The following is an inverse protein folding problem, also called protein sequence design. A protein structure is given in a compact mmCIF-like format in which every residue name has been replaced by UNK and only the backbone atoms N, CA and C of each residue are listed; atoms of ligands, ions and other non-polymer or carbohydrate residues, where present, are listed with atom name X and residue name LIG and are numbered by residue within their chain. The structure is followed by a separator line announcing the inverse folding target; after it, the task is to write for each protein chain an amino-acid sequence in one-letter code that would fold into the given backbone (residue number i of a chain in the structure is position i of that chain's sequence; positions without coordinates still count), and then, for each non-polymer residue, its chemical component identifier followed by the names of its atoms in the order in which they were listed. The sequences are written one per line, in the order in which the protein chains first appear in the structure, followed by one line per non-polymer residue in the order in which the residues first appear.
data_IF_157894736710
#
_entry.id   IF_157894736710
#
_cell.length_a   1.000
_cell.length_b   1.000
_cell.length_c   1.000
_cell.angle_alpha   90.00
_cell.angle_beta   90.00
_cell.angle_gamma   90.00
#
_symmetry.space_group_name_H-M   'P 1'
#
loop_
_entity.id
_entity.type
_entity.pdbx_description
1 polymer ?
#
# COMPACT_ATOMS: atom_id res chain seq x y z
N UNK A 1 9.51 -50.65 13.25
CA UNK A 1 10.43 -49.98 12.38
C UNK A 1 8.12 -49.55 11.27
N UNK A 2 8.04 -48.58 11.52
CA UNK A 2 6.61 -48.41 10.40
C UNK A 2 7.28 -46.68 9.71
N UNK A 3 8.06 -47.51 8.35
CA UNK A 3 7.85 -46.05 7.43
C UNK A 3 6.49 -45.70 7.48
N UNK A 4 5.98 -44.03 7.67
CA UNK A 4 5.59 -43.50 7.21
C UNK A 4 5.78 -42.96 5.76
N UNK A 5 4.96 -43.26 4.64
CA UNK A 5 5.08 -42.74 3.45
C UNK A 5 4.88 -41.06 2.88
N UNK A 6 5.69 -40.44 2.61
CA UNK A 6 5.33 -38.83 2.07
C UNK A 6 4.13 -39.02 1.05
N UNK A 7 3.25 -38.21 1.36
CA UNK A 7 2.16 -37.89 0.39
C UNK A 7 3.22 -36.86 -0.75
N UNK A 8 2.89 -37.40 -2.03
CA UNK A 8 3.63 -36.40 -3.12
C UNK A 8 3.13 -35.20 -3.32
N UNK A 9 3.71 -34.04 -3.25
CA UNK A 9 3.86 -32.51 -3.34
C UNK A 9 2.77 -32.43 -4.55
N UNK A 10 1.47 -31.64 -4.71
CA UNK A 10 0.29 -31.52 -6.12
C UNK A 10 1.24 -29.99 -6.83
N UNK A 11 1.42 -31.19 -8.05
CA UNK A 11 2.53 -29.82 -9.04
C UNK A 11 1.39 -28.72 -9.28
N UNK A 12 2.01 -26.92 -9.46
CA UNK A 12 1.27 -26.13 -9.18
C UNK A 12 0.70 -25.96 -11.02
N UNK A 13 0.80 -26.87 -11.35
CA UNK A 13 0.35 -27.32 -13.10
C UNK A 13 -1.92 -27.74 -12.73
N UNK A 14 -1.80 -28.47 -11.52
CA UNK A 14 -3.53 -28.88 -11.55
C UNK A 14 -4.19 -28.23 -10.73
N UNK A 15 -4.18 -26.76 -10.25
CA UNK A 15 -4.54 -25.84 -10.01
C UNK A 15 -5.64 -24.90 -10.88
N UNK A 16 -5.53 -25.71 -11.97
CA UNK A 16 -6.10 -24.85 -13.21
C UNK A 16 -7.34 -25.91 -13.96
N UNK A 17 -8.13 -26.51 -13.11
CA UNK A 17 -8.98 -26.79 -14.10
C UNK A 17 -10.33 -27.27 -12.81
N UNK A 18 -11.51 -26.26 -12.38
CA UNK A 18 -12.66 -26.71 -11.85
C UNK A 18 -13.76 -25.00 -12.21
N UNK A 19 -14.82 -25.98 -12.94
CA UNK A 19 -15.96 -25.16 -13.26
C UNK A 19 -16.34 -23.72 -12.56
N UNK A 20 -16.75 -22.65 -13.39
CA UNK A 20 -17.45 -21.63 -12.73
C UNK A 20 -19.27 -21.91 -12.30
N UNK A 21 -19.14 -21.63 -11.17
CA UNK A 21 -20.56 -20.82 -10.77
C UNK A 21 -21.23 -19.57 -11.03
N UNK A 22 -22.44 -19.73 -11.23
CA UNK A 22 -23.34 -18.34 -11.56
C UNK A 22 -23.30 -17.53 -10.64
N UNK A 23 -23.49 -16.03 -11.13
CA UNK A 23 -23.46 -15.10 -10.37
C UNK A 23 -24.00 -14.60 -8.85
N UNK A 24 -23.74 -15.35 -7.56
CA UNK A 24 -24.18 -14.37 -6.38
C UNK A 24 -24.36 -13.18 -6.53
N UNK A 25 -25.15 -12.61 -6.33
CA UNK A 25 -25.03 -10.61 -6.27
C UNK A 25 -24.30 -10.32 -4.43
N UNK A 26 -23.01 -10.43 -4.76
CA UNK A 26 -22.77 -10.36 -2.89
C UNK A 26 -22.01 -9.13 -2.75
N UNK A 27 -22.44 -8.81 -1.51
CA UNK A 27 -22.62 -7.92 -0.76
C UNK A 27 -21.52 -6.52 -0.76
N UNK A 28 -21.21 -5.73 -1.48
CA UNK A 28 -19.69 -5.06 -1.43
C UNK A 28 -18.20 -5.30 -1.28
N UNK A 29 -18.20 -5.90 -2.76
CA UNK A 29 -16.72 -6.08 -2.62
C UNK A 29 -15.81 -5.30 -3.20
N UNK A 30 -15.28 -5.01 -1.94
CA UNK A 30 -13.74 -4.07 -1.83
C UNK A 30 -12.85 -4.17 -3.66
N UNK A 31 -12.17 -3.26 -3.05
CA UNK A 31 -11.10 -2.71 -4.76
C UNK A 31 -10.74 -4.35 -5.03
N UNK A 32 -11.00 -4.73 -6.17
CA UNK A 32 -9.93 -6.15 -6.23
C UNK A 32 -8.94 -5.30 -6.99
N UNK A 33 -7.43 -6.31 -6.41
CA UNK A 33 -6.08 -6.40 -7.02
C UNK A 33 -5.79 -6.90 -7.51
N UNK A 34 -4.52 -7.18 -8.94
CA UNK A 34 -4.53 -7.53 -9.48
C UNK A 34 -3.20 -8.81 -8.77
N UNK A 35 -2.95 -9.64 -8.85
CA UNK A 35 -1.71 -10.65 -8.44
C UNK A 35 -0.12 -9.43 -8.64
N UNK A 36 -0.27 -8.87 -9.64
CA UNK A 36 0.76 -8.02 -9.62
C UNK A 36 0.75 -6.79 -8.86
N UNK A 37 -0.29 -6.35 -8.64
CA UNK A 37 -0.72 -5.23 -7.73
C UNK A 37 -0.18 -5.23 -6.38
N UNK A 38 -1.19 -6.79 -6.05
CA UNK A 38 -0.72 -6.78 -5.24
C UNK A 38 1.04 -7.14 -4.26
N UNK A 39 1.60 -7.77 -5.33
CA UNK A 39 3.30 -7.91 -5.54
C UNK A 39 3.91 -6.91 -5.11
N UNK A 40 3.30 -5.64 -5.81
CA UNK A 40 3.78 -4.48 -5.83
C UNK A 40 3.49 -3.95 -4.74
N UNK A 41 2.53 -3.65 -4.61
CA UNK A 41 1.75 -2.85 -2.90
C UNK A 41 2.41 -3.83 -1.66
N UNK A 42 3.06 -5.08 -1.79
CA UNK A 42 3.25 -5.82 -0.45
C UNK A 42 4.65 -5.37 0.03
N UNK A 43 5.30 -4.98 -1.86
CA UNK A 43 7.02 -5.31 -1.76
C UNK A 43 7.25 -3.69 -1.20
N UNK A 44 6.21 -2.43 -1.44
CA UNK A 44 6.29 -1.03 -0.79
C UNK A 44 6.26 -0.93 0.69
N UNK A 45 5.13 -2.03 1.15
CA UNK A 45 4.85 -1.89 2.49
C UNK A 45 6.21 -2.77 3.04
N UNK A 46 7.15 -3.42 2.74
CA UNK A 46 8.23 -4.28 3.25
C UNK A 46 9.46 -3.33 3.03
N UNK A 47 9.22 -1.75 2.44
CA UNK A 47 10.14 -0.75 2.01
C UNK A 47 11.16 -1.27 0.96
N UNK A 48 10.88 -2.07 0.01
CA UNK A 48 11.76 -2.13 -0.92
C UNK A 48 11.69 -1.40 -2.09
N UNK A 49 12.31 -1.00 -2.57
CA UNK A 49 12.50 -0.37 -4.27
C UNK A 49 11.85 -1.09 -5.41
N UNK A 50 11.41 0.00 -6.17
CA UNK A 50 10.70 -1.19 -7.21
C UNK A 50 12.17 -1.47 -7.94
N UNK A 51 12.96 -1.16 -7.88
CA UNK A 51 14.15 -2.26 -8.22
C UNK A 51 14.23 -3.24 -8.09
N UNK A 52 14.10 -3.55 -6.73
CA UNK A 52 14.34 -4.61 -5.72
C UNK A 52 12.85 -5.72 -6.06
N UNK A 53 11.74 -5.06 -6.22
CA UNK A 53 10.40 -5.61 -6.55
C UNK A 53 10.71 -6.12 -7.47
N UNK A 54 11.05 -5.86 -8.85
CA UNK A 54 11.17 -5.80 -10.07
C UNK A 54 12.26 -7.04 -10.32
N UNK A 55 12.78 -7.41 -9.58
CA UNK A 55 14.14 -8.23 -9.58
C UNK A 55 13.55 -9.63 -8.77
N UNK A 56 12.79 -9.38 -7.65
CA UNK A 56 12.59 -10.36 -7.04
C UNK A 56 11.24 -10.99 -7.71
N UNK A 57 10.51 -10.78 -8.51
CA UNK A 57 9.40 -11.80 -9.57
C UNK A 57 9.36 -11.75 -10.87
N UNK A 58 11.10 -11.52 -10.75
CA UNK A 58 11.65 -11.60 -12.52
C UNK A 58 10.97 -10.52 -13.48
N UNK A 59 10.61 -9.64 -13.45
CA UNK A 59 10.26 -8.35 -13.91
C UNK A 59 11.53 -8.05 -14.92
N UNK A 60 11.18 -8.10 -16.62
CA UNK A 60 12.66 -7.85 -17.44
C UNK A 60 12.42 -6.25 -17.37
N UNK A 61 11.63 -5.30 -16.79
CA UNK A 61 12.36 -3.83 -17.19
C UNK A 61 11.40 -3.22 -15.86
N UNK A 62 12.24 -2.22 -15.84
CA UNK A 62 11.29 -1.12 -14.50
C UNK A 62 10.18 -0.87 -14.82
N UNK A 63 10.01 -0.85 -16.22
CA UNK A 63 8.63 -0.28 -16.70
C UNK A 63 7.41 -0.87 -16.32
N UNK A 64 7.44 -2.23 -15.75
CA UNK A 64 5.95 -2.54 -15.55
C UNK A 64 5.82 -2.10 -14.09
N UNK A 65 7.01 -1.86 -13.06
CA UNK A 65 6.36 -0.96 -11.95
C UNK A 65 6.24 0.43 -12.38
N UNK A 66 6.66 1.02 -13.06
CA UNK A 66 5.79 2.46 -13.51
C UNK A 66 4.62 2.28 -13.98
N UNK A 67 4.28 0.98 -14.62
CA UNK A 67 2.96 1.13 -15.21
C UNK A 67 2.10 0.57 -14.04
N UNK A 68 2.32 -0.28 -13.13
CA UNK A 68 1.78 -0.65 -12.46
C UNK A 68 1.29 0.33 -11.18
N UNK A 69 2.27 1.78 -10.56
CA UNK A 69 2.34 2.42 -9.64
C UNK A 69 1.03 3.46 -10.42
N UNK A 70 1.29 3.50 -11.80
CA UNK A 70 0.78 4.84 -12.45
C UNK A 70 -1.02 4.31 -12.18
N UNK A 71 -0.84 2.42 -12.55
CA UNK A 71 -2.80 1.68 -12.66
C UNK A 71 -3.40 2.51 -11.47
N UNK A 72 -2.11 2.23 -10.25
CA UNK A 72 -3.00 2.18 -9.06
C UNK A 72 -3.08 3.30 -8.91
N UNK A 73 -2.48 4.66 -8.47
CA UNK A 73 -2.45 5.98 -8.75
C UNK A 73 -3.39 6.61 -9.36
N UNK A 74 -3.78 6.61 -10.67
CA UNK A 74 -5.12 6.35 -11.29
C UNK A 74 -6.26 6.07 -10.81
N UNK A 75 -6.33 4.75 -10.16
CA UNK A 75 -7.64 3.91 -9.70
C UNK A 75 -7.88 4.68 -8.15
N UNK A 76 -7.10 5.02 -7.73
CA UNK A 76 -7.61 5.81 -6.34
C UNK A 76 -7.32 7.25 -6.53
N UNK A 77 -7.14 7.64 -7.24
CA UNK A 77 -7.34 8.94 -7.80
C UNK A 77 -8.31 9.66 -6.98
N UNK A 78 -8.36 10.59 -6.14
CA UNK A 78 -9.31 11.77 -5.77
C UNK A 78 -9.32 13.17 -6.40
N UNK A 79 -8.61 13.48 -6.77
CA UNK A 79 -8.84 14.80 -7.26
C UNK A 79 -8.62 14.61 -8.99
N UNK A 80 -9.72 14.41 -9.84
CA UNK A 80 -9.75 14.70 -11.18
C UNK A 80 -8.77 15.73 -12.29
N UNK A 81 -8.51 16.73 -11.27
CA UNK A 81 -7.93 17.67 -11.74
C UNK A 81 -6.47 17.65 -11.89
N UNK A 82 -6.12 16.36 -11.34
CA UNK A 82 -4.29 15.88 -11.21
C UNK A 82 -4.41 15.23 -12.53
N UNK A 83 -4.34 15.99 -13.55
CA UNK A 83 -4.07 15.50 -14.60
C UNK A 83 -2.53 15.26 -14.53
N UNK A 84 -1.39 15.94 -14.21
CA UNK A 84 -0.03 15.43 -13.96
C UNK A 84 -0.01 14.42 -12.48
N UNK A 85 0.29 13.19 -12.48
CA UNK A 85 0.85 12.50 -11.44
C UNK A 85 2.46 12.45 -11.02
N UNK A 86 2.50 13.74 -10.14
CA UNK A 86 3.55 14.24 -9.38
C UNK A 86 4.45 12.90 -8.59
N UNK A 87 5.27 13.23 -8.23
CA UNK A 87 5.80 12.34 -6.95
C UNK A 87 4.63 12.59 -5.82
N UNK A 88 4.63 13.76 -5.43
CA UNK A 88 3.57 14.20 -4.33
C UNK A 88 1.77 13.49 -4.48
N UNK A 89 1.54 13.56 -5.74
CA UNK A 89 0.14 13.23 -6.20
C UNK A 89 0.36 11.83 -5.53
N UNK A 90 1.09 11.34 -6.69
CA UNK A 90 1.53 9.85 -6.47
C UNK A 90 1.80 8.98 -5.34
N UNK A 91 1.97 9.54 -4.47
CA UNK A 91 2.25 9.57 -3.25
C UNK A 91 1.10 9.19 -2.24
N UNK A 92 0.54 10.35 -2.23
CA UNK A 92 -1.31 10.16 -1.67
C UNK A 92 -2.03 9.41 -2.31
N UNK A 93 -2.23 9.58 -3.73
CA UNK A 93 -3.12 7.71 -3.99
C UNK A 93 -2.20 6.60 -4.16
N UNK A 94 -1.30 6.45 -4.11
CA UNK A 94 -0.68 4.94 -3.31
C UNK A 94 -1.06 4.74 -1.96
N UNK A 95 -1.03 5.61 -1.08
CA UNK A 95 -1.11 5.56 0.55
C UNK A 95 -2.86 5.41 0.92
N UNK A 96 -3.40 5.64 0.12
CA UNK A 96 -5.05 4.89 -0.16
C UNK A 96 -5.08 3.63 -1.09
N UNK A 97 -4.31 3.47 -1.87
CA UNK A 97 -4.18 2.00 -2.79
C UNK A 97 -4.19 1.22 -1.61
N UNK A 98 -2.66 1.13 -0.19
CA UNK A 98 -2.29 0.65 0.58
C UNK A 98 -3.54 0.49 1.81
N UNK A 99 -4.02 1.76 2.15
CA UNK A 99 -5.41 1.60 2.99
C UNK A 99 -6.23 0.65 2.77
N UNK A 100 -6.76 0.57 1.49
CA UNK A 100 -7.64 0.14 0.63
C UNK A 100 -7.12 -1.41 0.20
N UNK A 101 -5.98 -1.57 0.27
CA UNK A 101 -5.68 -2.95 0.36
C UNK A 101 -5.12 -3.87 1.49
N UNK A 102 -4.97 -3.43 2.60
CA UNK A 102 -4.96 -3.83 3.59
C UNK A 102 -6.71 -3.95 4.58
N UNK A 103 -7.28 -2.90 4.38
CA UNK A 103 -8.57 -3.20 4.63
C UNK A 103 -9.42 -4.60 4.21
N UNK A 104 -8.76 -5.04 2.84
CA UNK A 104 -9.55 -6.05 1.89
C UNK A 104 -8.52 -7.25 2.32
N UNK A 105 -7.84 -7.17 3.43
CA UNK A 105 -6.79 -8.09 3.94
C UNK A 105 -6.28 -9.06 2.52
N UNK A 106 -5.93 -7.58 1.81
CA UNK A 106 -5.10 -8.00 0.49
C UNK A 106 -3.31 -8.19 0.74
N UNK A 107 -3.08 -7.47 1.52
CA UNK A 107 -1.67 -7.22 2.04
C UNK A 107 -1.06 -8.27 3.89
N UNK A 108 0.13 -8.75 3.62
CA UNK A 108 0.39 -9.25 5.01
C UNK A 108 1.07 -7.69 5.61
N UNK A 109 0.67 -7.29 6.89
CA UNK A 109 1.26 -6.49 7.87
C UNK A 109 1.90 -7.29 8.67
N UNK A 110 2.33 -8.54 8.96
CA UNK A 110 2.87 -8.82 10.27
C UNK A 110 4.43 -8.60 10.21
N UNK A 111 4.95 -8.18 9.47
CA UNK A 111 6.27 -6.96 9.70
C UNK A 111 6.17 -6.32 10.33
N UNK A 112 4.83 -5.39 10.13
CA UNK A 112 5.03 -3.68 10.76
C UNK A 112 5.27 -3.57 12.09
N UNK A 113 5.62 -2.52 12.63
CA UNK A 113 5.18 -2.61 14.22
C UNK A 113 3.78 -2.31 14.72
N UNK A 114 3.45 -2.85 15.82
CA UNK A 114 2.32 -3.68 16.12
C UNK A 114 1.75 -1.86 17.12
N UNK A 115 2.44 -1.16 17.18
CA UNK A 115 2.54 0.21 17.82
C UNK A 115 3.05 1.36 17.84
N UNK A 116 2.80 2.40 17.75
CA UNK A 116 3.68 3.40 17.21
C UNK A 116 4.87 3.36 18.29
N UNK A 117 5.87 4.31 18.38
CA UNK A 117 6.95 4.35 19.23
C UNK A 117 6.33 5.75 20.21
N UNK A 118 6.08 6.14 19.58
CA UNK A 118 5.28 8.07 19.94
C UNK A 118 4.14 8.11 19.55
N UNK A 119 3.35 8.78 20.37
CA UNK A 119 1.89 9.46 19.79
C UNK A 119 2.30 10.59 18.95
N UNK A 120 1.56 10.42 17.69
CA UNK A 120 1.13 11.34 16.90
C UNK A 120 0.50 12.63 17.91
N UNK A 121 1.40 13.96 17.06
CA UNK A 121 0.56 15.30 17.69
C UNK A 121 -1.01 15.14 16.77
N UNK A 122 -2.04 16.02 16.89
CA UNK A 122 -2.97 16.83 16.28
C UNK A 122 -2.40 16.75 14.72
N UNK A 123 -1.62 17.59 14.56
CA UNK A 123 -1.12 18.07 12.89
C UNK A 123 -0.53 16.63 12.40
N UNK A 124 0.34 15.60 12.90
CA UNK A 124 0.66 14.77 12.55
C UNK A 124 -0.31 14.11 12.31
N UNK A 125 -1.41 13.84 12.90
CA UNK A 125 -2.61 13.00 12.39
C UNK A 125 -3.17 13.69 11.62
N UNK A 126 -3.54 15.26 11.66
CA UNK A 126 -4.17 15.50 10.35
C UNK A 126 -3.48 15.08 9.22
N UNK A 127 -2.28 15.49 9.40
CA UNK A 127 -0.99 15.03 7.95
C UNK A 127 -1.18 13.83 7.47
N UNK A 128 -1.56 12.51 8.34
CA UNK A 128 -1.51 11.19 8.14
C UNK A 128 -2.89 10.77 7.35
N UNK A 129 -3.50 11.61 8.08
CA UNK A 129 -5.27 10.88 7.64
C UNK A 129 -5.22 11.50 6.49
N UNK A 130 -5.26 13.12 6.42
CA UNK A 130 -4.78 13.81 4.83
C UNK A 130 -4.51 12.77 3.31
N UNK A 131 -2.73 12.33 3.68
CA UNK A 131 -1.95 11.46 2.78
C UNK A 131 -2.88 10.55 2.68
N UNK A 132 -3.78 10.01 3.46
CA UNK A 132 -4.33 8.40 3.23
C UNK A 132 -5.14 8.41 2.70
N UNK A 133 -6.23 9.87 2.77
CA UNK A 133 -7.10 10.17 2.13
C UNK A 133 -6.73 10.26 0.96
N UNK A 134 -5.61 10.75 0.44
CA UNK A 134 -5.13 10.95 -1.30
C UNK A 134 -5.02 12.34 -1.21
N UNK A 135 -5.31 13.58 -0.45
CA UNK A 135 -4.91 14.84 -0.48
C UNK A 135 -3.07 14.69 -0.30
N UNK A 136 -2.57 15.92 -1.23
CA UNK A 136 -0.72 15.10 -1.55
C UNK A 136 -0.12 16.31 -0.75
N UNK A 137 0.90 16.40 -0.73
CA UNK A 137 1.28 16.77 0.69
C UNK A 137 1.52 18.73 -0.01
N UNK A 138 1.62 19.54 -0.82
CA UNK A 138 1.23 20.54 -1.19
C UNK A 138 -0.35 20.97 -0.95
N UNK A 139 -1.41 20.56 -1.63
CA UNK A 139 -2.06 20.47 -0.71
C UNK A 139 -2.20 20.86 1.07
N UNK A 140 -2.50 19.56 1.45
CA UNK A 140 -2.07 19.58 2.99
C UNK A 140 -1.48 20.69 3.47
N UNK A 141 -0.20 20.92 3.04
CA UNK A 141 0.90 21.92 3.76
C UNK A 141 -0.25 23.53 3.35
N UNK A 142 -0.60 23.12 2.04
CA UNK A 142 -1.55 24.90 2.30
C UNK A 142 -2.67 24.56 3.04
N UNK A 143 -3.53 23.82 2.80
CA UNK A 143 -4.70 23.88 4.41
C UNK A 143 -4.30 23.85 5.90
N UNK A 144 -3.20 23.32 5.79
CA UNK A 144 -2.75 23.50 7.47
C UNK A 144 -1.77 24.80 8.02
N UNK A 145 -1.92 25.86 6.69
CA UNK A 145 -0.67 27.09 6.53
C UNK A 145 0.23 27.08 6.90
N UNK A 146 1.00 25.90 7.23
CA UNK A 146 2.49 25.29 6.64
C UNK A 146 2.95 25.88 5.10
N UNK A 147 4.52 25.77 5.73
CA UNK A 147 5.43 26.03 4.00
C UNK A 147 5.59 24.45 3.74
N UNK A 148 5.88 24.04 2.51
CA UNK A 148 6.13 22.81 1.86
C UNK A 148 6.82 22.19 2.67
N UNK A 149 8.20 22.35 3.45
CA UNK A 149 9.26 21.87 4.20
C UNK A 149 8.73 21.13 5.22
N UNK A 150 7.72 22.56 6.16
CA UNK A 150 7.57 21.64 7.41
C UNK A 150 6.42 20.68 7.25
N UNK A 151 5.73 20.28 5.43
CA UNK A 151 5.08 19.56 5.28
C UNK A 151 5.55 18.26 5.12
N UNK A 152 6.62 18.17 4.40
CA UNK A 152 7.75 17.18 4.72
C UNK A 152 8.27 16.84 5.78
N UNK A 153 8.72 17.30 7.11
CA UNK A 153 9.04 17.17 8.35
C UNK A 153 7.62 16.19 8.94
N UNK A 154 6.76 16.94 8.66
CA UNK A 154 5.76 16.27 9.38
C UNK A 154 5.96 14.66 8.85
N UNK A 155 5.83 14.36 7.41
CA UNK A 155 5.98 13.05 6.98
C UNK A 155 7.18 12.47 7.36
N UNK A 156 8.12 12.83 7.73
CA UNK A 156 9.06 12.12 8.38
C UNK A 156 9.16 11.96 9.71
N UNK A 157 8.62 12.83 10.31
CA UNK A 157 8.39 12.55 12.23
C UNK A 157 7.16 11.42 12.06
N UNK A 158 6.55 11.37 11.41
CA UNK A 158 5.26 10.43 11.42
C UNK A 158 5.93 8.87 11.17
N UNK A 159 7.08 8.63 10.21
CA UNK A 159 7.45 7.29 10.48
C UNK A 159 8.49 7.49 11.15
N UNK A 160 9.05 8.34 11.32
CA UNK A 160 10.26 8.10 12.79
C UNK A 160 9.39 7.90 13.88
N UNK A 161 8.24 8.04 13.88
CA UNK A 161 6.99 7.58 15.68
C UNK A 161 6.53 6.59 14.74
N UNK A 162 6.31 6.34 14.09
CA UNK A 162 6.00 4.79 13.52
C UNK A 162 7.02 3.63 13.55
N UNK A 163 8.09 3.98 13.73
CA UNK A 163 9.66 2.98 13.54
C UNK A 163 9.50 2.62 11.84
N UNK A 164 9.01 3.56 11.26
CA UNK A 164 9.33 2.96 9.36
C UNK A 164 9.97 3.49 8.71
N UNK A 165 10.36 3.35 7.74
CA UNK A 165 10.74 3.91 6.88
C UNK A 165 10.58 4.41 5.60
N UNK A 166 9.27 4.50 5.76
CA UNK A 166 8.62 5.34 4.72
C UNK A 166 7.33 5.37 4.68
N UNK A 167 6.45 6.55 4.20
CA UNK A 167 4.97 6.93 4.72
C UNK A 167 3.89 5.83 4.11
N UNK A 168 4.57 5.10 3.60
CA UNK A 168 3.54 3.70 2.54
C UNK A 168 3.55 2.71 4.00
N UNK A 169 4.37 2.23 4.85
CA UNK A 169 4.31 1.67 5.49
C UNK A 169 4.03 2.32 6.66
N UNK A 170 3.66 3.64 7.31
CA UNK A 170 2.85 4.27 8.29
C UNK A 170 1.34 4.33 7.42
N UNK A 171 0.86 4.35 6.60
CA UNK A 171 0.03 4.20 5.80
C UNK A 171 -1.20 2.76 6.25
N UNK A 172 0.02 2.05 5.83
CA UNK A 172 -0.33 0.47 6.25
C UNK A 172 -0.58 0.09 7.75
N UNK A 173 0.02 1.52 8.46
CA UNK A 173 0.30 0.71 10.09
C UNK A 173 -0.77 1.25 10.37
N UNK A 174 -1.55 2.75 9.77
CA UNK A 174 -2.95 3.87 10.03
C UNK A 174 -3.71 2.57 9.50
N UNK A 175 -3.85 1.72 8.60
CA UNK A 175 -5.23 1.30 8.25
C UNK A 175 -5.21 0.00 9.49
N UNK A 176 -4.06 -0.43 9.91
CA UNK A 176 -4.26 -1.86 10.98
C UNK A 176 -4.63 -1.37 12.04
N UNK A 177 -5.45 0.31 12.37
CA UNK A 177 -6.02 1.00 13.61
C UNK A 177 -4.87 0.93 14.51
N UNK A 178 -3.83 1.33 14.31
CA UNK A 178 -2.32 1.74 14.90
C UNK A 178 -2.88 3.36 15.23
N UNK A 179 -3.48 3.59 16.19
CA UNK A 179 -4.03 5.17 16.88
C UNK A 179 -3.12 4.97 18.00
N UNK A 180 -1.90 5.35 18.33
CA UNK A 180 -1.58 5.90 19.71
C UNK A 180 -1.99 4.39 21.14
#
# INVERSE_FOLDING_TARGET
MNAQEAKPAISLQERVTHEVPEPEVNVAQGPQFSNLETVFLQGTIEGLTGVDISRGVGWKHGSQVVDIRRTLALRFRVNPQDNRLTKAVTTAYLCRAIMAAVDAKVLNTSHLPEKAKEPLDQVETEVLEGITDGENIFDLSKRLGVDMDRGTEHLNKICEKFGVKNIFMAAACWANGIRN
#
